data_IF_843847834057
#
_entry.id   IF_843847834057
#
_cell.length_a   1.000
_cell.length_b   1.000
_cell.length_c   1.000
_cell.angle_alpha   90.00
_cell.angle_beta   90.00
_cell.angle_gamma   90.00
#
_symmetry.space_group_name_H-M   'P 1'
#
loop_
_entity.id
_entity.type
_entity.pdbx_description
1 polymer ?
#
# COMPACT_ATOMS: atom_id res chain seq x y z
N UNK A 1 33.86 -6.33 29.69
CA UNK A 1 34.88 -4.87 29.07
C UNK A 1 33.21 -4.52 28.33
N UNK A 2 33.22 -3.01 28.51
CA UNK A 2 32.40 -2.60 27.38
C UNK A 2 32.77 -2.47 26.30
N UNK A 3 32.28 -2.41 24.81
CA UNK A 3 32.72 -2.47 23.40
C UNK A 3 31.90 -1.79 22.99
N UNK A 4 31.96 0.02 22.89
CA UNK A 4 31.38 0.88 22.77
C UNK A 4 31.35 0.40 20.90
N UNK A 5 30.53 0.99 19.67
CA UNK A 5 30.57 0.51 18.56
C UNK A 5 31.59 1.40 18.32
N UNK A 6 31.68 2.89 18.08
CA UNK A 6 32.57 3.80 17.45
C UNK A 6 34.30 3.78 18.24
N UNK A 7 34.49 2.89 19.01
CA UNK A 7 35.94 2.91 19.58
C UNK A 7 36.18 1.47 19.08
N UNK A 8 35.44 0.78 18.13
CA UNK A 8 35.71 -0.38 17.20
C UNK A 8 36.24 0.04 15.64
N UNK A 9 35.39 0.84 15.00
CA UNK A 9 35.56 1.58 14.30
C UNK A 9 36.92 2.07 14.11
N UNK A 10 37.32 1.85 12.95
CA UNK A 10 38.53 1.88 12.80
C UNK A 10 39.15 3.26 11.98
N UNK A 11 39.95 4.29 12.11
CA UNK A 11 40.05 5.95 11.64
C UNK A 11 40.53 5.61 9.64
N UNK A 12 40.50 6.23 9.41
CA UNK A 12 41.15 6.60 8.55
C UNK A 12 41.38 8.25 8.14
N UNK A 13 42.70 8.42 7.40
CA UNK A 13 43.03 9.97 7.68
C UNK A 13 42.19 10.50 5.78
N UNK A 14 42.03 11.41 6.75
CA UNK A 14 40.79 12.52 5.92
C UNK A 14 41.65 13.92 5.90
N UNK A 15 41.12 14.27 4.34
CA UNK A 15 41.71 15.49 3.99
C UNK A 15 41.25 16.97 4.71
N UNK A 16 41.64 17.58 5.49
CA UNK A 16 40.90 18.70 5.88
C UNK A 16 41.29 19.72 4.73
N UNK A 17 40.38 20.75 4.42
CA UNK A 17 40.44 21.89 3.58
C UNK A 17 39.53 22.54 4.12
N UNK A 18 40.27 23.74 4.54
CA UNK A 18 40.48 24.90 5.25
C UNK A 18 39.57 26.04 4.35
N UNK A 19 38.42 26.29 4.86
CA UNK A 19 37.37 27.86 3.58
C UNK A 19 38.45 28.25 3.26
N UNK A 20 38.80 28.68 2.35
CA UNK A 20 39.69 29.78 1.33
C UNK A 20 41.35 28.95 1.28
N UNK A 21 41.65 27.96 1.30
CA UNK A 21 42.64 27.09 1.13
C UNK A 21 42.87 26.51 -0.07
N UNK A 22 43.56 26.97 -1.39
CA UNK A 22 43.75 26.10 -2.33
C UNK A 22 44.85 24.98 -2.24
N UNK A 23 45.44 24.06 -1.28
CA UNK A 23 45.89 23.48 -0.90
C UNK A 23 45.64 22.60 0.12
N UNK A 24 45.84 21.42 0.11
CA UNK A 24 45.50 20.40 1.39
C UNK A 24 46.73 21.08 2.28
N UNK A 25 45.97 21.19 3.82
CA UNK A 25 46.98 21.83 4.81
C UNK A 25 47.08 20.27 5.35
N UNK A 26 46.52 19.96 6.28
CA UNK A 26 46.42 18.64 7.09
C UNK A 26 45.83 17.40 6.61
N UNK A 27 46.51 16.02 7.33
CA UNK A 27 45.47 14.92 7.45
C UNK A 27 44.82 14.82 8.55
N UNK A 28 43.14 15.19 9.05
CA UNK A 28 42.82 14.57 10.14
C UNK A 28 42.49 13.02 10.19
N UNK A 29 42.86 12.21 11.43
CA UNK A 29 42.50 10.87 11.35
C UNK A 29 40.49 11.11 11.83
N UNK A 30 39.85 10.58 11.08
CA UNK A 30 38.71 10.33 11.45
C UNK A 30 37.93 9.02 11.36
N UNK A 31 36.87 8.46 11.81
CA UNK A 31 35.96 7.14 12.21
C UNK A 31 35.73 6.99 10.55
N UNK A 32 35.84 6.03 10.02
CA UNK A 32 35.30 5.12 8.90
C UNK A 32 34.07 5.02 9.21
N UNK A 33 32.99 5.81 8.77
CA UNK A 33 31.70 5.16 8.99
C UNK A 33 31.22 4.82 7.66
N UNK A 34 31.79 4.41 7.15
CA UNK A 34 31.81 3.96 5.53
C UNK A 34 31.79 1.95 5.73
N UNK A 35 32.55 1.74 6.70
CA UNK A 35 32.39 0.63 7.80
C UNK A 35 31.61 0.19 8.61
N UNK A 36 31.06 -0.68 8.04
CA UNK A 36 30.15 -1.30 9.06
C UNK A 36 29.82 -2.88 9.55
N UNK A 37 29.98 -2.76 10.79
CA UNK A 37 29.49 -4.04 11.37
C UNK A 37 28.67 -5.09 11.10
N UNK A 38 28.41 -6.17 10.88
CA UNK A 38 27.52 -7.23 10.43
C UNK A 38 27.77 -8.22 10.83
N UNK A 39 26.43 -8.65 11.35
CA UNK A 39 25.92 -10.19 11.73
C UNK A 39 26.78 -11.21 10.59
N UNK A 40 27.19 -12.27 11.08
CA UNK A 40 27.28 -13.34 10.22
C UNK A 40 25.74 -13.93 9.87
N UNK A 41 25.90 -14.45 8.36
CA UNK A 41 24.51 -14.84 8.00
C UNK A 41 23.96 -16.52 9.09
N UNK A 42 24.67 -17.32 9.31
CA UNK A 42 24.32 -18.09 10.32
C UNK A 42 23.81 -17.59 11.55
N UNK A 43 24.10 -16.56 11.98
CA UNK A 43 23.50 -15.88 13.36
C UNK A 43 22.12 -15.01 13.11
N UNK A 44 22.31 -14.54 12.14
CA UNK A 44 21.31 -13.98 11.52
C UNK A 44 19.78 -14.33 11.14
N UNK A 45 20.38 -15.51 10.21
CA UNK A 45 19.05 -16.55 9.21
C UNK A 45 18.64 -17.33 10.55
N UNK A 46 19.08 -17.67 12.05
CA UNK A 46 18.60 -18.76 13.02
C UNK A 46 17.81 -17.66 14.16
N UNK A 47 16.59 -17.85 14.29
CA UNK A 47 15.82 -17.58 15.73
C UNK A 47 16.39 -18.02 17.14
N UNK A 48 16.87 -18.89 16.97
CA UNK A 48 17.41 -19.51 18.56
C UNK A 48 18.17 -18.77 19.15
N UNK A 49 19.18 -18.04 18.31
CA UNK A 49 20.30 -16.96 19.11
C UNK A 49 19.35 -15.77 19.55
N UNK A 50 18.37 -15.19 18.89
CA UNK A 50 17.43 -14.39 19.36
C UNK A 50 16.51 -14.67 20.60
N UNK A 51 16.11 -13.52 21.45
CA UNK A 51 14.62 -13.61 21.95
C UNK A 51 13.74 -12.35 21.46
N UNK A 52 12.34 -12.50 21.25
CA UNK A 52 11.50 -11.75 20.62
C UNK A 52 10.84 -10.50 22.10
N UNK A 53 11.25 -9.66 21.63
CA UNK A 53 11.25 -8.33 22.62
C UNK A 53 9.76 -7.23 22.00
N UNK A 54 9.17 -6.85 22.54
CA UNK A 54 7.83 -5.77 22.10
C UNK A 54 8.42 -4.46 22.88
N UNK A 55 9.12 -3.48 22.22
CA UNK A 55 9.44 -2.06 22.60
C UNK A 55 8.50 -1.34 24.13
N UNK A 56 8.55 -1.66 24.34
CA UNK A 56 7.66 -0.65 25.74
C UNK A 56 7.40 1.08 25.90
N UNK A 57 6.40 1.56 25.49
CA UNK A 57 6.36 2.95 25.30
C UNK A 57 7.62 3.93 24.81
N UNK A 58 8.19 3.96 25.41
CA UNK A 58 9.40 5.86 24.83
C UNK A 58 10.80 4.74 24.72
N UNK A 59 11.01 3.82 25.17
CA UNK A 59 12.44 3.07 25.19
C UNK A 59 13.06 3.28 24.34
N UNK A 60 14.42 3.65 24.58
CA UNK A 60 15.15 3.79 23.84
C UNK A 60 16.29 2.81 23.07
N UNK A 61 16.52 2.45 22.59
CA UNK A 61 18.37 1.23 21.79
C UNK A 61 18.93 1.01 23.45
N UNK A 62 19.23 1.94 24.12
CA UNK A 62 20.20 2.11 25.17
C UNK A 62 19.93 1.63 26.51
N UNK A 63 18.38 1.74 26.75
CA UNK A 63 17.26 1.62 27.66
C UNK A 63 17.25 -0.24 27.12
N UNK A 64 16.90 -0.28 26.28
CA UNK A 64 16.69 -1.98 25.72
C UNK A 64 18.18 -2.97 26.20
N UNK A 65 19.15 -2.16 25.84
CA UNK A 65 20.34 -2.74 25.71
C UNK A 65 21.03 -2.82 27.45
N UNK A 66 20.94 -1.70 28.27
CA UNK A 66 20.87 -1.74 29.57
C UNK A 66 20.16 -3.26 30.36
N UNK A 67 18.50 -3.12 29.97
CA UNK A 67 17.85 -4.22 30.38
C UNK A 67 18.36 -5.54 30.26
N UNK A 68 18.45 -6.06 28.93
CA UNK A 68 19.29 -6.98 28.74
C UNK A 68 20.31 -7.57 29.15
N UNK A 69 21.41 -6.52 28.46
CA UNK A 69 22.88 -6.90 29.04
C UNK A 69 23.59 -6.28 29.84
N UNK A 70 22.65 -5.53 30.75
CA UNK A 70 23.74 -4.58 31.78
C UNK A 70 24.24 -3.57 31.42
N UNK A 71 24.43 -2.97 29.94
CA UNK A 71 25.12 -1.86 29.51
C UNK A 71 24.71 -1.24 28.67
N UNK A 72 24.33 0.00 28.80
CA UNK A 72 23.65 0.79 27.69
C UNK A 72 24.71 1.40 26.53
N UNK A 73 25.60 0.74 26.25
CA UNK A 73 26.74 0.88 25.39
C UNK A 73 26.67 -0.41 23.94
N UNK A 74 26.12 -1.04 24.59
CA UNK A 74 25.67 -1.69 23.53
C UNK A 74 24.28 -1.47 23.14
N UNK A 75 23.62 -0.96 22.55
CA UNK A 75 22.71 -0.15 22.04
C UNK A 75 22.78 -0.56 20.78
N UNK A 76 23.97 -0.17 20.24
CA UNK A 76 24.39 -0.97 18.72
C UNK A 76 24.36 -2.66 18.14
N UNK A 77 24.44 -3.01 19.21
CA UNK A 77 24.19 -4.98 18.99
C UNK A 77 22.57 -4.93 19.16
N UNK A 78 21.58 -4.03 19.81
CA UNK A 78 20.13 -4.22 19.31
C UNK A 78 19.94 -3.80 18.12
N UNK A 79 20.54 -2.74 17.57
CA UNK A 79 20.67 -2.13 16.22
C UNK A 79 21.09 -3.17 15.25
N UNK A 80 22.12 -3.34 15.63
CA UNK A 80 22.80 -4.56 14.62
C UNK A 80 21.67 -5.90 14.60
N UNK A 81 21.14 -6.12 15.16
CA UNK A 81 20.57 -7.21 15.32
C UNK A 81 19.17 -7.55 14.93
N UNK A 82 18.51 -6.15 14.72
CA UNK A 82 17.55 -5.93 13.83
C UNK A 82 17.36 -4.90 12.54
N UNK A 83 19.01 -4.36 11.88
CA UNK A 83 19.09 -4.64 10.92
C UNK A 83 19.18 -2.90 11.13
N UNK A 84 18.69 -2.14 11.90
CA UNK A 84 18.05 -0.84 11.83
C UNK A 84 19.62 -0.07 11.61
N UNK A 85 19.33 0.60 10.49
CA UNK A 85 20.33 1.73 9.92
C UNK A 85 20.59 3.00 10.43
N UNK A 86 18.55 3.44 10.67
CA UNK A 86 18.69 4.89 10.96
C UNK A 86 17.53 4.96 11.96
N UNK A 87 18.10 5.19 13.23
CA UNK A 87 17.07 5.43 14.34
C UNK A 87 15.50 5.98 13.91
N UNK A 88 15.86 6.74 13.53
CA UNK A 88 14.79 8.02 13.16
C UNK A 88 13.76 7.88 12.77
N UNK A 89 14.29 6.55 11.81
CA UNK A 89 13.36 6.07 11.01
C UNK A 89 12.39 5.05 10.99
N UNK A 90 13.20 3.71 11.84
CA UNK A 90 13.68 2.38 11.91
C UNK A 90 13.06 1.91 13.18
N UNK A 91 13.21 2.78 14.29
CA UNK A 91 12.70 2.83 15.65
C UNK A 91 11.96 3.40 15.81
N UNK A 92 10.69 2.69 16.71
CA UNK A 92 9.51 3.13 17.27
C UNK A 92 9.75 4.21 17.69
N UNK A 93 8.97 5.32 16.83
CA UNK A 93 8.33 6.37 17.54
C UNK A 93 7.73 7.02 18.81
N UNK A 94 8.36 8.05 20.06
CA UNK A 94 7.44 8.19 21.00
C UNK A 94 5.90 8.59 20.11
N UNK A 95 4.47 8.60 21.03
CA UNK A 95 3.13 8.84 20.66
C UNK A 95 3.88 10.36 19.99
N UNK A 96 4.15 11.59 20.87
CA UNK A 96 4.73 13.08 20.61
C UNK A 96 5.05 13.25 19.02
N UNK A 97 6.07 12.20 18.84
CA UNK A 97 6.93 12.55 17.45
C UNK A 97 6.05 11.46 16.15
N UNK A 98 5.44 10.62 16.63
CA UNK A 98 4.29 10.25 15.92
C UNK A 98 3.56 11.03 15.39
N UNK A 99 2.89 11.98 16.40
CA UNK A 99 1.52 13.05 16.01
C UNK A 99 2.07 13.95 15.57
N UNK A 100 3.52 14.45 15.55
CA UNK A 100 4.14 15.52 14.55
C UNK A 100 4.58 14.69 13.31
N UNK A 101 5.30 13.69 13.30
CA UNK A 101 5.15 13.27 11.52
C UNK A 101 3.94 12.98 11.33
N UNK A 102 2.92 12.40 11.26
CA UNK A 102 1.52 12.87 11.05
C UNK A 102 0.67 14.13 10.68
N UNK A 103 0.70 15.21 11.66
CA UNK A 103 0.84 16.65 11.29
C UNK A 103 1.68 17.20 10.44
N UNK A 104 3.22 16.62 9.62
CA UNK A 104 4.11 16.69 8.65
C UNK A 104 3.39 16.14 7.54
N UNK A 105 2.86 15.16 7.54
CA UNK A 105 2.80 14.05 6.36
C UNK A 105 1.11 14.25 6.25
N UNK A 106 0.22 14.67 7.04
CA UNK A 106 -1.15 15.04 6.25
C UNK A 106 -1.10 16.24 6.42
N UNK A 107 -1.30 17.33 7.57
CA UNK A 107 -1.76 18.51 8.37
C UNK A 107 -1.35 19.72 6.76
N UNK A 108 -1.02 19.24 5.78
CA UNK A 108 -0.31 20.49 4.69
C UNK A 108 -1.88 20.71 3.61
N UNK A 109 -2.15 21.63 2.85
CA UNK A 109 -3.16 21.91 2.13
C UNK A 109 -2.29 21.04 0.84
N UNK A 110 -1.31 21.07 0.79
CA UNK A 110 -0.13 19.84 -0.44
C UNK A 110 -0.95 18.63 -0.60
N UNK A 111 -0.84 18.43 0.63
CA UNK A 111 -1.63 16.84 0.86
C UNK A 111 -2.58 16.67 0.56
N UNK A 112 -3.59 17.70 1.24
CA UNK A 112 -5.23 17.23 0.89
C UNK A 112 -5.23 17.51 -0.90
N UNK A 113 -4.34 18.46 -1.71
CA UNK A 113 -4.58 18.72 -2.77
C UNK A 113 -4.26 16.85 -3.79
N UNK A 114 -3.39 16.77 -3.50
CA UNK A 114 -2.56 15.19 -3.98
C UNK A 114 -3.45 14.68 -3.67
N UNK A 115 -4.26 14.33 -2.25
CA UNK A 115 -5.07 13.08 -1.99
C UNK A 115 -6.49 13.43 -3.07
N UNK A 116 -6.82 14.61 -3.23
CA UNK A 116 -7.99 14.61 -3.98
C UNK A 116 -7.93 14.24 -5.25
N UNK A 117 -6.50 14.88 -5.73
CA UNK A 117 -6.09 14.60 -7.06
C UNK A 117 -6.20 13.08 -8.08
N UNK A 118 -5.26 12.31 -6.80
CA UNK A 118 -5.49 10.51 -6.87
C UNK A 118 -6.65 9.92 -6.88
N UNK A 119 -7.77 11.01 -6.48
CA UNK A 119 -9.17 9.93 -6.39
C UNK A 119 -10.01 10.74 -7.28
N UNK A 120 -9.82 11.57 -8.59
CA UNK A 120 -10.30 12.13 -9.93
C UNK A 120 -10.94 12.99 -9.14
N UNK A 121 -10.82 13.97 -8.01
CA UNK A 121 -11.61 15.12 -7.58
C UNK A 121 -11.07 16.11 -7.93
N UNK A 122 -12.01 16.94 -8.65
CA UNK A 122 -11.28 18.59 -8.82
C UNK A 122 -11.34 18.96 -7.53
N UNK A 123 -10.03 19.87 -7.86
CA UNK A 123 -10.58 20.84 -6.06
C UNK A 123 -10.94 22.40 -6.01
N UNK A 124 -11.36 22.55 -7.90
CA UNK A 124 -11.79 23.33 -7.88
C UNK A 124 -13.27 23.81 -7.80
N UNK A 125 -13.83 23.03 -7.76
CA UNK A 125 -15.11 22.23 -7.06
C UNK A 125 -14.87 22.07 -6.05
N UNK A 126 -14.05 22.53 -4.61
CA UNK A 126 -14.49 23.06 -3.36
C UNK A 126 -14.34 24.55 -3.24
N UNK A 127 -15.24 24.75 -3.53
CA UNK A 127 -15.55 26.33 -3.14
C UNK A 127 -15.45 26.45 -1.12
N UNK A 128 -14.60 25.61 -0.31
CA UNK A 128 -14.93 25.36 0.85
C UNK A 128 -13.52 25.90 0.94
N UNK A 129 -13.21 27.23 1.98
CA UNK A 129 -11.65 27.52 2.50
C UNK A 129 -10.83 26.34 3.38
N UNK A 130 -10.52 25.92 2.68
CA UNK A 130 -9.48 24.61 3.14
C UNK A 130 -8.29 25.13 4.05
N UNK A 131 -8.65 25.14 5.91
CA UNK A 131 -7.73 25.66 6.37
C UNK A 131 -6.57 24.13 6.54
N UNK A 132 -5.66 24.39 7.20
CA UNK A 132 -4.62 23.14 7.20
C UNK A 132 -4.61 22.54 8.64
N UNK A 133 -5.81 23.08 9.32
CA UNK A 133 -6.58 22.19 10.37
C UNK A 133 -7.69 21.21 9.67
N UNK A 134 -8.57 21.77 8.75
CA UNK A 134 -9.72 21.00 8.54
C UNK A 134 -9.17 19.81 6.91
N UNK A 135 -8.06 20.10 6.57
CA UNK A 135 -7.06 19.60 5.47
C UNK A 135 -6.79 18.33 6.42
N UNK A 136 -5.77 18.80 7.71
CA UNK A 136 -5.63 17.46 8.46
C UNK A 136 -6.58 16.46 8.85
N UNK A 137 -7.67 17.22 9.31
CA UNK A 137 -8.70 16.50 9.76
C UNK A 137 -8.94 15.36 8.98
N UNK A 138 -9.45 15.89 7.43
CA UNK A 138 -10.10 14.93 6.57
C UNK A 138 -8.96 14.01 6.09
N UNK A 139 -7.42 14.50 6.17
CA UNK A 139 -6.80 13.35 5.99
C UNK A 139 -6.31 12.37 6.52
N UNK A 140 -6.52 12.88 8.04
CA UNK A 140 -6.33 11.61 8.86
C UNK A 140 -7.43 10.37 9.41
N UNK A 141 -8.28 10.89 9.12
CA UNK A 141 -8.99 10.03 8.94
C UNK A 141 -9.73 9.09 7.35
N UNK A 142 -8.91 9.76 6.71
CA UNK A 142 -8.84 9.52 4.88
C UNK A 142 -8.83 8.15 5.00
N UNK A 143 -9.34 7.37 4.19
CA UNK A 143 -9.06 6.00 3.79
C UNK A 143 -8.24 5.81 3.02
N UNK A 144 -7.32 5.01 3.51
CA UNK A 144 -5.86 4.66 3.01
C UNK A 144 -6.13 3.40 2.11
N UNK A 145 -6.67 2.44 2.44
CA UNK A 145 -6.85 1.21 1.96
C UNK A 145 -8.07 0.23 2.06
N UNK A 146 -8.49 -0.38 1.73
CA UNK A 146 -9.49 -1.54 2.29
C UNK A 146 -8.66 -2.57 2.14
N UNK A 147 -8.98 -3.62 3.45
CA UNK A 147 -8.43 -4.80 4.01
C UNK A 147 -9.92 -5.68 3.85
N UNK A 148 -9.71 -7.19 3.50
CA UNK A 148 -10.69 -7.98 3.77
C UNK A 148 -10.58 -8.38 5.48
N UNK A 149 -11.88 -9.10 5.51
CA UNK A 149 -11.71 -9.20 6.88
C UNK A 149 -12.13 -11.19 6.70
N UNK A 150 -11.77 -12.10 7.47
CA UNK A 150 -11.69 -13.36 7.33
C UNK A 150 -13.31 -14.05 7.23
N UNK A 151 -13.13 -14.59 6.00
CA UNK A 151 -14.97 -15.70 6.13
C UNK A 151 -14.61 -17.14 5.84
N UNK A 152 -15.21 -18.07 6.98
CA UNK A 152 -15.18 -19.02 7.17
C UNK A 152 -16.13 -19.45 6.14
N UNK A 153 -17.05 -20.98 5.55
CA UNK A 153 -17.42 -21.59 5.58
C UNK A 153 -18.45 -21.91 6.33
N UNK A 154 -19.67 -22.80 6.04
CA UNK A 154 -20.31 -23.47 6.95
C UNK A 154 -19.50 -24.85 7.57
N UNK A 155 -17.95 -25.50 6.80
CA UNK A 155 -17.53 -26.37 7.82
C UNK A 155 -16.29 -25.95 8.60
N UNK A 156 -16.76 -24.03 8.77
CA UNK A 156 -15.36 -23.34 9.38
C UNK A 156 -14.12 -23.43 8.50
N UNK A 157 -13.90 -24.04 7.22
CA UNK A 157 -12.69 -23.55 6.57
C UNK A 157 -12.86 -21.99 6.19
N UNK A 158 -11.62 -21.65 6.08
CA UNK A 158 -11.30 -20.10 5.61
C UNK A 158 -11.61 -20.04 4.27
N UNK A 159 -12.33 -19.35 3.68
CA UNK A 159 -12.53 -19.25 2.02
C UNK A 159 -11.89 -17.65 1.54
N UNK A 160 -12.20 -16.88 2.61
CA UNK A 160 -11.65 -15.33 2.38
C UNK A 160 -10.43 -15.31 3.77
N UNK A 161 -9.29 -15.38 3.10
CA UNK A 161 -7.85 -14.53 4.38
C UNK A 161 -8.40 -12.85 4.78
N UNK A 162 -8.26 -12.66 5.69
CA UNK A 162 -8.65 -11.71 6.63
C UNK A 162 -6.87 -10.67 6.26
N UNK A 163 -7.28 -9.44 6.74
CA UNK A 163 -5.47 -8.94 6.32
C UNK A 163 -5.45 -8.41 4.90
N UNK A 164 -6.51 -8.96 4.06
CA UNK A 164 -5.29 -8.48 2.56
C UNK A 164 -5.89 -7.65 2.11
N UNK A 165 -5.09 -6.62 1.58
CA UNK A 165 -5.48 -5.50 0.90
C UNK A 165 -6.51 -6.31 -0.49
N UNK A 166 -7.63 -4.73 -0.81
CA UNK A 166 -8.07 -5.71 -1.79
C UNK A 166 -7.64 -4.96 -2.91
N UNK A 167 -7.13 -5.55 -3.99
CA UNK A 167 -6.78 -5.18 -5.17
C UNK A 167 -7.87 -5.50 -6.32
N UNK A 168 -7.75 -4.51 -7.36
CA UNK A 168 -8.79 -4.88 -8.42
C UNK A 168 -8.23 -6.30 -9.85
N UNK A 169 -6.67 -6.06 -9.51
CA UNK A 169 -6.20 -7.75 -9.86
C UNK A 169 -5.83 -8.83 -8.81
N UNK A 170 -6.83 -8.45 -7.67
CA UNK A 170 -7.03 -10.07 -6.50
C UNK A 170 -7.89 -10.89 -7.37
N UNK A 171 -7.15 -12.25 -7.63
CA UNK A 171 -8.26 -13.32 -7.82
C UNK A 171 -8.40 -14.39 -6.76
N UNK A 172 -8.95 -14.78 -6.34
CA UNK A 172 -9.39 -15.91 -5.08
C UNK A 172 -9.97 -16.85 -5.58
N UNK A 173 -10.45 -17.53 -4.66
CA UNK A 173 -11.34 -18.59 -4.95
C UNK A 173 -12.50 -18.28 -4.82
N UNK A 174 -12.66 -17.13 -4.88
CA UNK A 174 -14.52 -16.37 -4.59
C UNK A 174 -14.05 -15.24 -6.08
N UNK A 175 -15.24 -14.53 -6.08
CA UNK A 175 -15.30 -13.48 -6.93
C UNK A 175 -15.92 -12.11 -6.78
N UNK A 176 -15.46 -11.37 -6.55
CA UNK A 176 -16.08 -9.78 -6.00
C UNK A 176 -16.90 -9.33 -6.88
N UNK A 177 -18.74 -9.23 -6.27
CA UNK A 177 -19.24 -9.10 -7.38
C UNK A 177 -20.51 -7.81 -6.47
N UNK A 178 -20.51 -6.89 -7.63
CA UNK A 178 -21.82 -5.84 -7.21
C UNK A 178 -22.67 -6.09 -8.43
N UNK A 179 -24.12 -5.88 -7.50
CA UNK A 179 -24.80 -5.79 -8.18
C UNK A 179 -26.01 -4.92 -7.94
N UNK A 180 -26.50 -4.21 -8.91
CA UNK A 180 -27.36 -3.24 -8.90
C UNK A 180 -28.43 -3.09 -9.98
N UNK A 181 -29.39 -2.91 -9.61
CA UNK A 181 -30.60 -2.92 -10.22
C UNK A 181 -30.56 -1.33 -10.56
N UNK A 182 -31.48 -0.64 -11.81
CA UNK A 182 -31.77 0.40 -12.71
C UNK A 182 -33.19 0.58 -13.38
N UNK A 183 -33.47 1.28 -13.39
CA UNK A 183 -35.03 1.41 -14.52
C UNK A 183 -34.71 1.23 -16.06
N UNK A 184 -34.65 0.89 -16.82
CA UNK A 184 -34.88 1.63 -18.60
C UNK A 184 -35.90 2.28 -17.96
N UNK A 185 -35.67 3.57 -18.83
CA UNK A 185 -36.58 4.99 -19.21
C UNK A 185 -36.37 4.40 -21.18
N UNK A 186 -35.63 4.22 -21.88
CA UNK A 186 -35.77 3.90 -23.01
C UNK A 186 -34.73 3.20 -23.58
N UNK A 187 -35.22 2.16 -24.70
CA UNK A 187 -34.16 1.56 -25.39
C UNK A 187 -34.01 1.30 -27.37
N UNK A 188 -33.37 1.68 -27.48
CA UNK A 188 -33.50 1.97 -29.32
C UNK A 188 -31.92 1.37 -29.76
N UNK A 189 -32.13 0.36 -30.70
CA UNK A 189 -31.62 0.21 -31.84
C UNK A 189 -31.13 0.52 -33.43
N UNK A 190 -31.22 1.89 -33.33
CA UNK A 190 -30.54 2.80 -34.62
C UNK A 190 -29.72 3.74 -34.60
N UNK A 191 -29.63 4.36 -35.30
CA UNK A 191 -28.46 5.20 -35.75
C UNK A 191 -29.03 6.77 -36.83
N UNK A 192 -29.14 7.69 -37.03
CA UNK A 192 -29.39 8.82 -37.63
C UNK A 192 -28.49 8.93 -38.64
N UNK A 193 -28.49 9.69 -39.74
CA UNK A 193 -28.07 9.48 -40.99
C UNK A 193 -27.89 11.45 -40.86
N UNK A 194 -27.21 11.81 -41.89
CA UNK A 194 -26.98 13.42 -41.66
C UNK A 194 -28.29 14.40 -41.68
N UNK A 195 -29.30 13.74 -42.32
CA UNK A 195 -30.34 13.76 -42.94
C UNK A 195 -31.45 13.88 -41.53
N UNK A 196 -31.38 13.31 -40.59
CA UNK A 196 -31.91 12.44 -39.79
C UNK A 196 -33.01 11.57 -40.16
N UNK A 197 -32.56 10.79 -40.99
CA UNK A 197 -33.22 9.24 -40.78
C UNK A 197 -32.91 8.21 -40.05
N UNK A 198 -33.73 7.34 -39.89
CA UNK A 198 -33.24 6.63 -38.76
C UNK A 198 -32.98 5.26 -39.66
N UNK A 199 -32.07 4.66 -39.05
CA UNK A 199 -31.02 3.39 -39.79
C UNK A 199 -30.75 2.32 -38.98
N UNK A 200 -31.43 1.10 -38.82
CA UNK A 200 -31.32 0.68 -37.97
C UNK A 200 -29.89 -0.43 -37.88
N UNK A 201 -29.48 -0.51 -36.33
CA UNK A 201 -28.34 -0.54 -36.13
C UNK A 201 -28.13 -1.65 -35.16
N UNK A 202 -26.83 -2.80 -35.09
CA UNK A 202 -26.50 -3.60 -34.29
C UNK A 202 -26.50 -2.88 -32.73
N UNK A 203 -25.71 -2.11 -32.90
CA UNK A 203 -25.46 -0.93 -31.55
C UNK A 203 -26.88 -0.73 -31.13
N UNK A 204 -26.81 -0.93 -29.86
CA UNK A 204 -27.96 -0.92 -28.68
C UNK A 204 -27.72 0.46 -28.26
N UNK A 205 -28.56 1.37 -27.83
CA UNK A 205 -28.67 2.15 -26.95
C UNK A 205 -29.65 2.02 -25.92
N UNK A 206 -29.05 2.47 -23.93
CA UNK A 206 -29.68 1.94 -23.53
C UNK A 206 -30.16 3.22 -22.22
N UNK A 207 -31.33 3.94 -22.12
CA UNK A 207 -31.26 5.27 -21.20
C UNK A 207 -32.10 4.97 -19.98
N UNK A 208 -30.97 5.20 -18.92
CA UNK A 208 -31.32 4.70 -17.94
C UNK A 208 -32.19 6.09 -17.10
N UNK A 209 -32.56 5.56 -15.81
CA UNK A 209 -33.51 7.13 -14.50
C UNK A 209 -32.19 7.27 -14.31
N UNK A 210 -31.03 7.12 -13.66
CA UNK A 210 -29.87 7.54 -13.09
C UNK A 210 -28.82 7.40 -13.82
N UNK A 211 -27.71 7.59 -13.32
CA UNK A 211 -26.13 7.55 -13.86
C UNK A 211 -25.92 6.31 -14.29
N UNK A 212 -25.00 5.64 -15.30
CA UNK A 212 -24.61 4.21 -14.74
C UNK A 212 -23.53 3.94 -14.77
N UNK A 213 -23.88 3.19 -13.43
CA UNK A 213 -22.53 2.54 -12.40
C UNK A 213 -22.05 1.79 -12.98
N UNK A 214 -21.50 1.42 -14.14
CA UNK A 214 -20.81 0.52 -14.28
C UNK A 214 -19.37 1.55 -15.54
N UNK A 215 -18.68 0.85 -15.90
CA UNK A 215 -17.73 1.36 -17.27
C UNK A 215 -17.64 0.32 -18.17
N UNK A 216 -16.92 0.34 -19.46
CA UNK A 216 -16.79 -0.26 -20.56
C UNK A 216 -15.74 -1.33 -20.50
N UNK A 217 -16.80 -2.35 -20.59
CA UNK A 217 -15.91 -3.81 -21.05
C UNK A 217 -16.86 -4.46 -19.68
N UNK A 218 -17.80 -4.09 -18.86
CA UNK A 218 -18.71 -4.59 -18.08
C UNK A 218 -19.93 -5.35 -18.63
N UNK A 219 -20.12 -6.62 -17.81
CA UNK A 219 -21.26 -7.34 -17.91
C UNK A 219 -22.11 -6.70 -17.38
N UNK A 220 -23.65 -6.90 -18.21
CA UNK A 220 -25.19 -6.47 -17.92
C UNK A 220 -26.03 -7.29 -18.19
N UNK A 221 -27.13 -7.39 -17.66
CA UNK A 221 -27.96 -8.15 -18.06
C UNK A 221 -29.65 -7.28 -18.19
N UNK A 222 -30.07 -7.52 -19.54
CA UNK A 222 -30.97 -6.58 -19.35
C UNK A 222 -32.31 -7.89 -19.08
N UNK A 223 -33.39 -7.15 -18.30
CA UNK A 223 -34.93 -8.28 -18.15
C UNK A 223 -35.86 -7.33 -18.36
N UNK A 224 -37.14 -8.32 -18.72
CA UNK A 224 -38.27 -7.34 -18.41
C UNK A 224 -38.53 -6.20 -20.11
N UNK A 225 -38.07 -6.42 -20.76
CA UNK A 225 -38.13 -6.00 -22.15
C UNK A 225 -39.05 -6.58 -23.01
N UNK A 226 -40.24 -6.37 -23.55
CA UNK A 226 -41.04 -7.04 -24.11
C UNK A 226 -40.41 -8.08 -25.16
N UNK A 227 -39.56 -7.56 -26.02
CA UNK A 227 -38.90 -8.18 -27.39
C UNK A 227 -37.61 -8.88 -26.46
N UNK A 228 -37.62 -9.91 -26.61
CA UNK A 228 -36.50 -10.84 -25.96
C UNK A 228 -35.35 -10.90 -26.59
N UNK A 229 -35.10 -10.26 -27.75
CA UNK A 229 -34.04 -10.03 -28.48
C UNK A 229 -32.86 -9.13 -27.37
N UNK A 230 -33.51 -8.38 -26.85
CA UNK A 230 -32.40 -7.30 -25.56
C UNK A 230 -32.56 -7.88 -24.70
N UNK A 231 -33.36 -8.36 -24.32
CA UNK A 231 -32.91 -9.01 -22.80
C UNK A 231 -31.84 -10.45 -22.98
N UNK A 232 -31.21 -10.26 -21.84
CA UNK A 232 -29.83 -11.11 -21.50
C UNK A 232 -28.65 -10.69 -21.01
N UNK A 233 -27.57 -11.16 -20.84
CA UNK A 233 -26.21 -10.91 -20.55
C UNK A 233 -25.68 -10.30 -21.79
N UNK A 234 -25.21 -9.04 -22.00
CA UNK A 234 -24.50 -7.99 -23.20
C UNK A 234 -23.22 -7.52 -22.37
N UNK A 235 -22.21 -6.70 -22.99
CA UNK A 235 -20.88 -6.30 -22.64
C UNK A 235 -20.99 -4.75 -23.02
N UNK A 236 -20.85 -3.59 -22.20
CA UNK A 236 -20.91 -2.28 -22.65
C UNK A 236 -19.96 -1.85 -23.42
N UNK A 237 -20.57 -1.41 -24.56
CA UNK A 237 -19.68 -0.69 -25.45
C UNK A 237 -19.00 0.68 -25.40
N UNK A 238 -19.82 1.28 -24.69
CA UNK A 238 -19.53 2.81 -24.70
C UNK A 238 -20.75 3.50 -23.45
N UNK A 239 -20.22 4.68 -23.05
CA UNK A 239 -21.33 4.86 -21.38
C UNK A 239 -21.27 6.52 -22.11
N UNK A 240 -22.13 7.03 -21.85
CA UNK A 240 -22.26 8.36 -21.61
C UNK A 240 -23.34 8.68 -20.28
N UNK A 241 -22.99 9.69 -18.79
CA UNK A 241 -23.54 9.71 -17.56
C UNK A 241 -24.88 8.64 -17.10
N UNK A 242 -26.61 8.80 -18.22
CA UNK A 242 -27.65 7.96 -17.82
C UNK A 242 -27.39 7.05 -19.00
N UNK A 243 -27.10 7.31 -19.82
CA UNK A 243 -26.64 6.00 -21.40
C UNK A 243 -25.62 5.09 -21.27
N UNK A 244 -25.37 3.68 -22.00
CA UNK A 244 -25.16 2.90 -22.21
C UNK A 244 -25.09 2.23 -23.67
N UNK A 245 -24.41 1.98 -24.53
CA UNK A 245 -24.10 0.99 -25.23
C UNK A 245 -23.84 -0.43 -25.34
N UNK A 246 -24.30 -1.14 -26.08
CA UNK A 246 -24.09 -2.67 -26.54
C UNK A 246 -24.12 -3.35 -27.66
N UNK A 247 -23.97 -4.26 -28.19
CA UNK A 247 -24.18 -4.80 -29.86
C UNK A 247 -24.71 -6.45 -29.68
N UNK A 248 -26.06 -6.44 -30.24
CA UNK A 248 -27.15 -7.73 -30.52
C UNK A 248 -25.88 -8.46 -32.06
N UNK A 249 -25.93 -9.58 -32.34
CA UNK A 249 -25.62 -10.34 -33.20
C UNK A 249 -26.46 -10.06 -34.49
N UNK A 250 -27.05 -9.81 -34.34
CA UNK A 250 -28.10 -8.91 -35.46
C UNK A 250 -28.75 -8.09 -35.23
N UNK A 251 -29.39 -7.21 -36.24
CA UNK A 251 -30.11 -6.31 -36.51
C UNK A 251 -31.41 -6.44 -35.66
N UNK A 252 -31.98 -6.17 -34.69
CA UNK A 252 -33.56 -6.56 -34.32
C UNK A 252 -34.65 -6.20 -34.78
N UNK A 253 -35.56 -7.24 -35.26
CA UNK A 253 -36.67 -6.57 -35.70
C UNK A 253 -37.72 -5.64 -35.60
N UNK A 254 -37.80 -5.40 -34.04
CA UNK A 254 -37.87 -3.92 -33.58
C UNK A 254 -37.27 -3.06 -32.96
N UNK A 255 -37.02 -2.14 -33.74
CA UNK A 255 -35.76 -1.23 -33.57
C UNK A 255 -35.67 -0.25 -32.21
N UNK A 256 -37.23 0.26 -31.83
CA UNK A 256 -37.50 0.85 -30.87
C UNK A 256 -38.66 -0.39 -29.37
N UNK A 257 -38.01 -0.95 -28.94
CA UNK A 257 -39.12 -1.98 -28.23
C UNK A 257 -39.73 -0.97 -27.40
N UNK A 258 -41.05 -1.00 -26.70
CA UNK A 258 -41.81 -0.62 -25.75
C UNK A 258 -41.12 -1.12 -24.52
N UNK A 259 -40.90 0.57 -23.88
CA UNK A 259 -40.76 0.36 -22.39
C UNK A 259 -42.10 0.50 -21.54
N UNK A 260 -42.44 0.22 -20.69
CA UNK A 260 -43.44 0.18 -19.78
C UNK A 260 -43.31 1.18 -18.62
N UNK A 261 -44.43 2.08 -18.72
CA UNK A 261 -43.96 2.77 -17.27
C UNK A 261 -44.23 2.69 -16.03
N UNK A 262 -44.43 1.11 -15.82
CA UNK A 262 -44.24 0.25 -14.47
C UNK A 262 -43.41 0.06 -13.95
N UNK A 263 -42.54 0.17 -14.60
CA UNK A 263 -40.66 -0.40 -13.75
C UNK A 263 -40.64 -1.53 -14.10
N UNK A 264 -41.01 -2.19 -14.71
CA UNK A 264 -40.64 -3.22 -14.49
C UNK A 264 -39.23 -4.03 -15.70
N UNK A 265 -39.05 -3.24 -16.42
CA UNK A 265 -37.68 -3.27 -17.17
C UNK A 265 -36.46 -2.73 -16.55
N UNK A 266 -35.93 -3.87 -16.08
CA UNK A 266 -34.45 -3.01 -15.12
C UNK A 266 -33.59 -3.76 -16.35
N UNK A 267 -31.77 -3.40 -15.69
CA UNK A 267 -30.83 -3.38 -16.22
C UNK A 267 -30.38 -4.08 -14.84
N UNK A 268 -29.52 -4.94 -14.65
CA UNK A 268 -28.85 -5.72 -13.68
C UNK A 268 -27.60 -5.83 -13.89
N UNK A 269 -26.10 -4.76 -13.38
CA UNK A 269 -25.46 -4.50 -13.34
C UNK A 269 -24.91 -5.59 -12.56
N UNK A 270 -23.92 -6.36 -13.60
CA UNK A 270 -23.16 -7.24 -12.47
C UNK A 270 -21.75 -6.75 -12.85
N UNK A 271 -21.03 -6.04 -11.93
CA UNK A 271 -19.64 -5.77 -11.93
C UNK A 271 -19.17 -6.98 -11.52
N UNK A 272 -17.91 -7.06 -12.32
CA UNK A 272 -16.86 -8.01 -11.90
C UNK A 272 -15.77 -7.25 -11.69
N UNK A 273 -15.33 -6.84 -10.36
CA UNK A 273 -14.16 -5.95 -10.36
C UNK A 273 -12.89 -6.89 -10.66
N UNK A 274 -12.50 -6.79 -11.95
CA UNK A 274 -11.50 -7.51 -12.46
C UNK A 274 -10.97 -5.92 -13.00
N UNK A 275 -11.74 -4.82 -13.32
CA UNK A 275 -11.32 -3.85 -14.62
C UNK A 275 -9.80 -3.03 -13.67
N UNK A 276 -9.35 -2.70 -14.84
CA UNK A 276 -7.98 -1.86 -13.79
C UNK A 276 -8.25 -0.42 -13.78
N UNK A 277 -9.59 0.10 -13.66
CA UNK A 277 -9.85 1.47 -13.74
C UNK A 277 -10.66 1.29 -12.43
N UNK A 278 -10.00 1.02 -11.22
CA UNK A 278 -10.25 1.25 -9.78
C UNK A 278 -10.33 2.58 -9.01
N UNK A 279 -10.88 3.53 -9.79
CA UNK A 279 -11.14 4.50 -9.10
C UNK A 279 -12.67 4.68 -7.91
N UNK A 280 -12.97 3.69 -8.00
CA UNK A 280 -14.04 2.98 -7.20
C UNK A 280 -14.26 1.81 -6.16
N UNK A 281 -14.62 1.74 -5.43
CA UNK A 281 -15.66 1.23 -4.63
C UNK A 281 -14.91 -0.09 -4.23
N UNK A 282 -15.31 -0.20 -2.83
CA UNK A 282 -15.53 -1.45 -1.99
C UNK A 282 -16.28 -2.43 -3.06
N UNK A 283 -15.83 -3.63 -2.66
CA UNK A 283 -16.61 -4.51 -3.47
C UNK A 283 -17.95 -5.04 -2.96
N UNK A 284 -19.12 -5.02 -3.29
CA UNK A 284 -19.88 -5.08 -2.68
C UNK A 284 -19.94 -6.36 -1.76
N UNK A 285 -20.27 -7.02 -2.94
CA UNK A 285 -20.29 -8.38 -2.43
C UNK A 285 -19.23 -9.51 -2.47
N UNK A 286 -19.00 -10.62 -2.04
CA UNK A 286 -17.88 -11.94 -2.08
C UNK A 286 -18.54 -13.12 -2.59
N UNK A 287 -18.64 -13.78 -3.39
CA UNK A 287 -18.85 -14.76 -3.79
C UNK A 287 -17.98 -16.22 -3.68
N UNK A 288 -18.43 -16.85 -3.03
CA UNK A 288 -17.48 -18.52 -2.52
C UNK A 288 -18.77 -19.60 -2.80
N UNK A 289 -18.25 -20.25 -3.00
CA UNK A 289 -19.18 -22.01 -3.38
C UNK A 289 -19.15 -22.71 -2.08
N UNK A 290 -19.96 -22.90 -1.36
CA UNK A 290 -19.63 -23.62 -0.07
C UNK A 290 -20.19 -25.03 -0.22
N UNK A 291 -19.42 -25.79 0.27
CA UNK A 291 -19.46 -27.23 -0.11
C UNK A 291 -20.27 -28.29 1.13
N UNK A 292 -20.51 -27.60 2.27
CA UNK A 292 -21.24 -28.07 3.26
C UNK A 292 -22.93 -27.57 2.91
N UNK A 293 -22.97 -26.44 2.58
CA UNK A 293 -24.26 -25.98 1.70
C UNK A 293 -24.84 -26.65 0.78
N UNK A 294 -23.85 -27.23 -0.27
CA UNK A 294 -23.72 -26.84 -1.98
C UNK A 294 -24.70 -25.90 -2.78
N UNK A 295 -24.38 -24.69 -2.11
CA UNK A 295 -24.26 -23.78 -3.33
C UNK A 295 -23.66 -22.28 -3.19
N UNK A 296 -23.87 -21.37 -4.06
CA UNK A 296 -22.50 -20.14 -3.67
C UNK A 296 -23.44 -19.26 -2.71
N UNK A 297 -22.82 -18.85 -1.98
CA UNK A 297 -23.04 -18.07 -0.73
C UNK A 297 -22.06 -16.59 -1.03
N UNK A 298 -23.18 -15.62 -1.30
CA UNK A 298 -22.75 -13.97 -1.52
C UNK A 298 -22.93 -13.11 0.38
N UNK A 299 -21.72 -13.08 0.43
CA UNK A 299 -21.01 -12.08 1.49
C UNK A 299 -21.08 -10.70 1.29
N UNK A 300 -22.41 -9.66 1.81
CA UNK A 300 -22.12 -8.38 1.34
C UNK A 300 -20.62 -7.44 2.25
N UNK A 301 -20.14 -6.67 1.97
CA UNK A 301 -19.04 -5.91 2.12
C UNK A 301 -18.97 -5.54 3.11
N UNK A 302 -20.28 -4.95 4.29
CA UNK A 302 -20.06 -4.73 4.68
C UNK A 302 -19.71 -5.71 6.40
N UNK A 303 -19.66 -6.95 5.50
CA UNK A 303 -19.57 -8.35 6.24
C UNK A 303 -17.75 -8.33 6.38
N UNK A 304 -16.90 -8.15 5.53
CA UNK A 304 -16.16 -8.53 4.67
C UNK A 304 -14.97 -7.81 4.44
N UNK A 305 -15.23 -6.22 4.19
CA UNK A 305 -14.11 -5.05 3.99
C UNK A 305 -14.33 -4.44 5.23
N UNK A 306 -13.02 -4.50 5.92
CA UNK A 306 -12.88 -3.36 6.97
C UNK A 306 -11.80 -2.11 6.15
N UNK A 307 -12.48 -0.65 6.37
CA UNK A 307 -11.47 0.45 6.25
C UNK A 307 -10.19 0.80 6.74
N UNK A 308 -9.11 0.14 6.44
CA UNK A 308 -7.81 1.09 6.79
C UNK A 308 -7.96 2.68 7.01
N UNK A 309 -8.02 3.28 7.93
CA UNK A 309 -7.47 4.93 7.79
C UNK A 309 -6.25 5.29 7.58
N UNK A 310 -6.06 6.68 7.19
CA UNK A 310 -4.39 6.67 6.96
C UNK A 310 -3.67 7.09 8.39
N UNK A 311 -4.50 7.10 9.78
CA UNK A 311 -3.63 6.86 11.32
C UNK A 311 -3.78 5.59 11.13
N UNK A 312 -4.92 4.70 10.85
CA UNK A 312 -4.52 3.22 11.19
C UNK A 312 -3.25 2.55 10.51
N UNK A 313 -2.96 3.15 9.87
CA UNK A 313 -1.93 2.44 8.15
C UNK A 313 -0.65 2.97 9.25
N UNK A 314 -0.82 4.22 9.42
CA UNK A 314 0.77 4.65 10.14
C UNK A 314 1.07 4.03 11.45
N UNK A 315 0.02 3.93 12.22
CA UNK A 315 0.27 3.61 13.88
C UNK A 315 0.26 2.10 13.54
N UNK A 316 0.02 1.49 12.30
CA UNK A 316 0.17 0.03 12.15
C UNK A 316 1.37 -0.60 11.77
N UNK A 317 2.41 0.34 10.96
CA UNK A 317 3.57 0.43 10.40
C UNK A 317 4.47 0.38 12.00
N UNK A 318 4.31 2.00 12.47
CA UNK A 318 5.02 1.78 14.07
C UNK A 318 5.02 0.82 15.03
N UNK A 319 3.69 0.07 15.13
CA UNK A 319 3.08 -0.90 16.18
C UNK A 319 4.37 -1.92 15.44
N UNK A 320 4.75 -2.33 14.29
CA UNK A 320 5.55 -3.36 13.56
C UNK A 320 6.54 -2.53 14.13
N UNK A 321 6.99 -1.82 14.14
CA UNK A 321 8.61 -1.43 14.61
C UNK A 321 9.04 -1.92 16.04
N UNK A 322 7.81 -1.84 16.74
CA UNK A 322 8.24 -2.33 18.11
C UNK A 322 8.34 -4.41 18.67
N UNK A 323 8.28 -4.65 17.43
CA UNK A 323 8.34 -5.92 17.62
C UNK A 323 9.99 -6.24 17.13
N UNK A 324 10.90 -6.38 17.70
CA UNK A 324 12.18 -6.45 17.95
C UNK A 324 12.94 -7.84 18.32
N UNK A 325 13.72 -8.21 18.14
CA UNK A 325 15.01 -9.72 18.25
C UNK A 325 15.94 -9.05 19.02
N UNK A 326 16.39 -9.31 20.36
CA UNK A 326 17.32 -9.55 21.02
C UNK A 326 18.14 -10.51 21.02
N UNK A 327 19.53 -10.06 20.93
CA UNK A 327 20.65 -11.53 20.48
C UNK A 327 20.55 -11.66 22.32
N UNK A 328 20.50 -12.84 22.36
CA UNK A 328 20.43 -13.64 23.78
C UNK A 328 21.78 -13.30 24.62
N UNK A 329 22.51 -12.67 25.97
CA UNK A 329 23.52 -12.73 26.10
C UNK A 329 25.07 -13.38 25.84
N UNK A 330 24.54 -14.46 25.85
CA UNK A 330 25.66 -15.78 26.00
C UNK A 330 26.33 -15.64 24.81
N UNK A 331 25.42 -14.77 23.76
CA UNK A 331 26.33 -15.19 22.19
C UNK A 331 26.86 -13.69 22.10
N UNK A 332 27.01 -12.64 23.05
CA UNK A 332 27.83 -11.23 22.62
C UNK A 332 29.28 -11.53 22.66
N UNK A 333 30.09 -12.42 23.18
CA UNK A 333 31.39 -12.74 22.72
C UNK A 333 31.67 -13.41 21.33
N UNK A 334 31.13 -13.76 20.68
CA UNK A 334 30.27 -14.05 19.23
C UNK A 334 30.83 -12.95 18.40
N UNK A 335 29.77 -11.69 18.84
CA UNK A 335 29.38 -10.81 18.16
C UNK A 335 30.74 -9.58 18.46
N UNK A 336 31.63 -9.74 19.49
CA UNK A 336 32.39 -9.05 19.68
C UNK A 336 33.92 -9.66 19.27
N UNK A 337 33.94 -10.88 18.86
CA UNK A 337 35.05 -11.54 18.05
C UNK A 337 34.90 -11.21 16.77
N UNK A 338 33.28 -11.17 16.13
CA UNK A 338 33.38 -10.63 14.85
C UNK A 338 33.61 -9.52 14.22
N UNK A 339 33.28 -8.43 15.38
CA UNK A 339 33.94 -7.18 15.14
C UNK A 339 34.93 -6.95 15.03
N UNK A 340 35.94 -7.49 15.77
CA UNK A 340 37.64 -7.72 15.87
C UNK A 340 38.08 -8.17 14.75
N UNK A 341 37.53 -8.98 13.57
CA UNK A 341 37.81 -9.63 12.67
C UNK A 341 37.74 -8.65 11.51
N UNK A 342 36.13 -7.92 11.59
CA UNK A 342 35.74 -7.28 10.53
C UNK A 342 36.54 -5.74 10.45
N UNK A 343 36.24 -5.33 11.55
CA UNK A 343 36.73 -3.69 11.58
C UNK A 343 38.30 -3.43 11.52
N UNK A 344 39.18 -4.13 11.57
CA UNK A 344 40.41 -4.06 11.41
C UNK A 344 40.63 -3.69 9.90
N UNK A 345 41.57 -3.31 9.21
CA UNK A 345 42.13 -2.88 7.68
C UNK A 345 43.11 -4.22 7.42
N UNK A 346 43.20 -4.45 6.82
CA UNK A 346 43.61 -6.04 6.18
C UNK A 346 45.11 -5.48 5.32
N UNK A 347 46.20 -6.10 6.02
CA UNK A 347 47.53 -5.62 5.27
C UNK A 347 46.97 -6.10 3.68
N UNK A 348 47.69 -5.37 2.67
CA UNK A 348 47.56 -5.58 1.23
C UNK A 348 47.24 -4.95 0.24
N UNK A 349 46.66 -3.46 0.73
CA UNK A 349 46.55 -2.26 0.00
C UNK A 349 47.33 -1.36 0.29
N UNK A 350 47.41 -0.17 -1.04
CA UNK A 350 48.71 0.46 -0.95
C UNK A 350 48.66 1.79 0.50
N UNK A 351 47.06 2.21 0.57
CA UNK A 351 46.59 2.82 1.55
C UNK A 351 46.50 2.67 3.08
N UNK A 352 47.36 1.29 3.39
CA UNK A 352 47.20 0.35 4.96
C UNK A 352 48.05 1.31 5.41
N UNK A 353 48.24 1.89 6.64
CA UNK A 353 48.99 2.60 7.75
C UNK A 353 49.51 1.65 8.61
N UNK A 354 48.23 1.30 9.31
CA UNK A 354 47.86 0.25 10.82
C UNK A 354 46.82 -0.55 10.46
N UNK A 355 46.50 -1.71 11.38
CA UNK A 355 44.99 -2.25 11.76
C UNK A 355 44.10 -1.25 11.84
N UNK A 356 44.33 0.19 12.35
CA UNK A 356 43.49 1.08 12.88
C UNK A 356 43.45 2.61 12.18
N UNK A 357 44.32 2.34 10.79
CA UNK A 357 44.57 3.57 10.17
C UNK A 357 44.70 3.38 8.65
N UNK A 358 43.60 3.89 7.45
CA UNK A 358 44.02 3.85 6.35
C UNK A 358 44.44 5.12 5.82
N UNK A 359 45.58 5.51 4.50
CA UNK A 359 45.45 6.77 4.49
C UNK A 359 44.82 7.27 3.07
N UNK A 360 43.98 8.26 2.96
CA UNK A 360 42.75 8.66 1.84
C UNK A 360 43.72 9.38 1.08
N UNK A 361 44.74 8.92 0.65
CA UNK A 361 45.48 9.92 -0.64
C UNK A 361 44.78 9.75 -1.74
N UNK A 362 44.18 8.76 -2.34
CA UNK A 362 43.72 8.49 -3.57
C UNK A 362 41.75 8.48 -3.45
N UNK A 363 41.36 9.09 -2.65
CA UNK A 363 39.47 8.80 -2.93
C UNK A 363 39.44 9.69 -3.33
N UNK A 364 39.34 10.02 -5.09
CA UNK A 364 38.53 10.61 -5.40
C UNK A 364 37.05 10.71 -4.96
N UNK A 365 36.72 11.40 -4.09
CA UNK A 365 35.16 12.16 -4.13
C UNK A 365 34.48 12.09 -5.10
N UNK A 366 34.69 13.12 -5.91
CA UNK A 366 34.19 13.71 -6.87
C UNK A 366 35.19 13.07 -8.71
N UNK A 367 34.47 11.65 -8.75
CA UNK A 367 34.26 11.78 -10.13
C UNK A 367 32.89 10.63 -10.24
#
# INVERSE_FOLDING_TARGET
>A
MTKPYFRQVPNFDYVSRNPGEKYISEYIPVKNLFKRGKLREYIFGNLTFFEKYAVIGDERPDNVANKFYGDSTLDWVVLLSNNILNIQSEWPLTQRTFDKAMLQKYGTMKAAVEYYKERGISIDEFSIALTDELAYEILYNGIHHYETEEIKNSLGITVLQGGLRISPTWKTSGNFIETINSTITNISAYTTDENGFVIPSKTVSVFMQDNVPASIGDQVTIDGVSEIEYNGKHVITSISENKFTYELPEIPNVIIPTVSTSGQEQVIYTIIENSENSNTTNPRYYEYWDAGLGYSVLVPSTSFVKVVTNYEYELNIEEAKRNIYILKPRYLNVIFNDMDDIMPYKKGSQQYVTENLKRGDNIRLYE
#
